data_IF_009162017162
#
_entry.id   IF_009162017162
#
_cell.length_a   1.000
_cell.length_b   1.000
_cell.length_c   1.000
_cell.angle_alpha   90.00
_cell.angle_beta   90.00
_cell.angle_gamma   90.00
#
_symmetry.space_group_name_H-M   'P 1'
#
loop_
_entity.id
_entity.type
_entity.pdbx_description
1 polymer ?
#
# COMPACT_ATOMS: atom_id res chain seq x y z
N UNK A 1 -4.72 -50.59 -54.85
CA UNK A 1 -5.43 -49.65 -53.62
C UNK A 1 -4.74 -49.82 -52.51
N UNK A 2 -4.43 -50.71 -51.77
CA UNK A 2 -3.73 -51.03 -50.70
C UNK A 2 -1.95 -50.13 -50.55
N UNK A 3 -1.70 -49.91 -51.93
CA UNK A 3 -0.22 -49.14 -51.72
C UNK A 3 -0.36 -47.52 -51.96
N UNK A 4 -1.81 -47.30 -52.00
CA UNK A 4 -1.95 -45.77 -52.07
C UNK A 4 -3.09 -45.46 -50.52
N UNK A 5 -3.44 -46.49 -49.75
CA UNK A 5 -3.58 -46.06 -48.56
C UNK A 5 -2.45 -46.29 -47.23
N UNK A 6 -1.30 -46.51 -47.68
CA UNK A 6 -0.08 -46.43 -46.69
C UNK A 6 0.78 -45.18 -46.72
N UNK A 7 0.60 -44.63 -47.98
CA UNK A 7 1.10 -43.33 -47.95
C UNK A 7 0.51 -42.46 -47.37
N UNK A 8 -1.11 -42.28 -47.85
CA UNK A 8 -1.93 -41.52 -47.02
C UNK A 8 -1.19 -41.35 -45.56
N UNK A 9 -1.84 -42.37 -44.84
CA UNK A 9 -1.69 -42.95 -43.10
C UNK A 9 -0.39 -41.96 -42.61
N UNK A 10 1.02 -42.94 -43.82
CA UNK A 10 2.41 -42.38 -43.18
C UNK A 10 2.63 -40.88 -43.33
N UNK A 11 1.54 -40.28 -44.41
CA UNK A 11 1.47 -38.74 -44.44
C UNK A 11 0.62 -38.07 -43.42
N UNK A 12 -0.25 -38.91 -42.64
CA UNK A 12 -0.96 -38.47 -41.61
C UNK A 12 -0.63 -38.21 -40.23
N UNK A 13 -0.15 -39.67 -40.04
CA UNK A 13 0.90 -39.54 -38.90
C UNK A 13 2.38 -38.73 -38.83
N UNK A 14 3.26 -38.70 -40.22
CA UNK A 14 3.83 -37.47 -39.43
C UNK A 14 3.60 -35.88 -39.65
N UNK A 15 2.11 -35.63 -40.29
CA UNK A 15 1.65 -34.40 -40.02
C UNK A 15 1.05 -34.41 -38.51
N UNK A 16 0.66 -35.39 -37.81
CA UNK A 16 0.05 -35.91 -36.64
C UNK A 16 1.01 -35.77 -35.42
N UNK A 17 2.62 -35.97 -35.93
CA UNK A 17 3.59 -36.25 -34.86
C UNK A 17 4.56 -34.96 -34.65
N UNK A 18 4.10 -34.07 -36.35
CA UNK A 18 4.27 -32.92 -36.25
C UNK A 18 3.39 -31.82 -35.36
N UNK A 19 2.13 -32.10 -35.24
CA UNK A 19 1.40 -30.91 -34.91
C UNK A 19 1.50 -31.41 -33.25
N UNK A 20 1.73 -32.67 -32.55
CA UNK A 20 2.25 -32.80 -31.76
C UNK A 20 3.18 -31.85 -30.83
N UNK A 21 4.44 -31.82 -31.81
CA UNK A 21 5.57 -31.37 -30.89
C UNK A 21 5.49 -29.80 -31.51
N UNK A 22 4.32 -29.59 -32.21
CA UNK A 22 4.26 -27.84 -32.39
C UNK A 22 3.70 -27.41 -31.08
N UNK A 23 2.17 -28.38 -30.33
CA UNK A 23 2.04 -28.17 -28.90
C UNK A 23 2.57 -28.29 -27.58
N UNK A 24 3.68 -28.89 -27.87
CA UNK A 24 4.66 -28.53 -26.56
C UNK A 24 5.61 -27.25 -26.76
N UNK A 25 4.68 -26.13 -26.90
CA UNK A 25 5.46 -24.90 -26.55
C UNK A 25 6.60 -24.76 -25.30
N UNK A 26 7.54 -24.79 -25.69
CA UNK A 26 8.68 -24.83 -24.56
C UNK A 26 8.46 -23.99 -23.55
N UNK A 27 8.11 -24.39 -22.36
CA UNK A 27 8.07 -23.42 -21.36
C UNK A 27 9.24 -23.33 -20.99
N UNK A 28 10.40 -22.49 -21.73
CA UNK A 28 11.74 -22.45 -21.45
C UNK A 28 12.12 -21.41 -20.08
N UNK A 29 11.93 -22.37 -18.86
CA UNK A 29 12.25 -21.76 -17.91
C UNK A 29 13.65 -20.97 -17.83
N UNK A 30 14.32 -19.74 -17.95
CA UNK A 30 15.24 -19.11 -17.83
C UNK A 30 15.84 -18.20 -16.62
N UNK A 31 16.59 -18.91 -15.88
CA UNK A 31 17.33 -18.61 -14.66
C UNK A 31 17.92 -17.57 -14.90
N UNK A 32 17.24 -16.42 -14.29
CA UNK A 32 17.67 -15.27 -13.95
C UNK A 32 18.03 -14.63 -12.99
N UNK A 33 18.90 -14.04 -12.61
CA UNK A 33 19.73 -13.78 -11.45
C UNK A 33 19.25 -13.01 -10.40
N UNK A 34 18.85 -12.72 -9.37
CA UNK A 34 18.12 -11.74 -8.58
C UNK A 34 18.49 -10.53 -8.84
N UNK A 35 19.92 -9.96 -8.66
CA UNK A 35 20.55 -8.85 -8.71
C UNK A 35 20.19 -8.55 -9.86
N UNK A 36 19.61 -9.12 -11.04
CA UNK A 36 19.52 -8.32 -12.36
C UNK A 36 18.13 -7.93 -12.27
N UNK A 37 17.31 -8.78 -11.69
CA UNK A 37 15.80 -8.50 -11.66
C UNK A 37 15.62 -6.93 -10.76
N UNK A 38 16.40 -6.90 -10.07
CA UNK A 38 16.47 -5.69 -8.67
C UNK A 38 16.58 -4.32 -9.73
N UNK A 39 17.89 -5.04 -10.57
CA UNK A 39 18.37 -3.69 -11.23
C UNK A 39 17.59 -3.04 -12.09
N UNK A 40 16.62 -4.31 -13.19
CA UNK A 40 15.64 -4.16 -14.21
C UNK A 40 14.19 -3.21 -13.48
N UNK A 41 13.86 -3.39 -12.17
CA UNK A 41 13.29 -2.67 -11.23
C UNK A 41 13.61 -1.51 -10.86
N UNK A 42 15.25 -1.23 -10.65
CA UNK A 42 15.38 0.26 -10.41
C UNK A 42 15.40 1.18 -12.07
N UNK A 43 15.82 0.52 -12.81
CA UNK A 43 15.78 1.16 -14.09
C UNK A 43 14.27 1.78 -14.60
N UNK A 44 13.36 0.86 -14.43
CA UNK A 44 11.92 1.14 -14.58
C UNK A 44 11.55 1.93 -13.53
N UNK A 45 12.07 1.97 -12.59
CA UNK A 45 11.48 3.52 -11.68
C UNK A 45 12.37 3.92 -12.06
N UNK A 46 13.86 4.75 -12.58
CA UNK A 46 14.56 5.71 -13.00
C UNK A 46 13.42 6.24 -13.93
N UNK A 47 13.01 5.23 -15.20
CA UNK A 47 12.79 5.43 -16.24
C UNK A 47 10.88 6.47 -16.31
N UNK A 48 10.40 5.68 -14.79
CA UNK A 48 9.04 5.91 -14.34
C UNK A 48 9.84 7.77 -13.99
N UNK A 49 10.47 7.94 -13.60
CA UNK A 49 11.33 9.05 -12.51
C UNK A 49 10.98 10.37 -13.92
N UNK A 50 12.04 9.25 -14.36
CA UNK A 50 12.72 10.60 -15.97
C UNK A 50 11.41 10.74 -16.78
N UNK A 51 10.24 9.82 -17.49
CA UNK A 51 8.78 10.21 -17.39
C UNK A 51 8.07 11.08 -16.78
N UNK A 52 8.01 10.98 -15.46
CA UNK A 52 7.75 12.09 -14.65
C UNK A 52 8.17 13.56 -14.88
N UNK A 53 9.41 13.35 -15.13
CA UNK A 53 10.25 15.06 -15.37
C UNK A 53 9.85 15.54 -16.80
N UNK A 54 9.81 14.32 -17.81
CA UNK A 54 9.37 14.93 -19.06
C UNK A 54 8.10 15.27 -19.35
N UNK A 55 7.56 14.87 -18.70
CA UNK A 55 5.80 15.44 -18.51
C UNK A 55 5.72 16.76 -17.43
N UNK A 56 6.03 17.12 -16.56
CA UNK A 56 6.43 18.22 -16.27
C UNK A 56 6.91 19.12 -16.70
N UNK A 57 7.89 19.17 -17.19
CA UNK A 57 8.53 19.76 -18.22
C UNK A 57 7.56 20.14 -19.43
N UNK A 58 7.19 19.18 -20.08
CA UNK A 58 6.12 19.37 -21.04
C UNK A 58 4.85 20.66 -20.74
N UNK A 59 4.26 19.95 -19.25
CA UNK A 59 3.35 21.03 -19.12
C UNK A 59 3.84 22.53 -18.71
N UNK A 60 5.09 22.64 -18.41
CA UNK A 60 5.92 24.07 -18.41
C UNK A 60 6.01 24.53 -19.73
N UNK A 61 6.04 23.92 -20.94
CA UNK A 61 6.22 24.28 -21.83
C UNK A 61 5.02 24.26 -22.65
N UNK A 62 3.82 23.78 -22.29
CA UNK A 62 2.47 24.46 -23.16
C UNK A 62 1.81 25.65 -22.03
N UNK A 63 2.48 25.88 -21.11
CA UNK A 63 1.79 26.91 -20.00
C UNK A 63 2.63 28.24 -20.97
N UNK A 64 3.99 28.16 -21.23
CA UNK A 64 4.99 29.45 -21.83
C UNK A 64 5.16 29.89 -23.29
N UNK A 65 3.92 28.66 -24.09
CA UNK A 65 3.79 28.69 -25.62
C UNK A 65 2.57 28.52 -25.88
N UNK A 66 1.72 29.29 -26.00
CA UNK A 66 0.26 28.70 -26.10
C UNK A 66 -0.36 28.61 -27.79
N UNK A 67 -0.49 26.57 -27.80
CA UNK A 67 -0.65 26.70 -28.80
C UNK A 67 0.34 25.99 -30.05
N UNK A 68 1.37 25.49 -29.45
CA UNK A 68 2.60 24.68 -30.01
C UNK A 68 2.17 23.05 -30.63
N UNK A 69 2.01 23.10 -32.01
CA UNK A 69 1.57 21.78 -32.52
C UNK A 69 2.82 20.32 -32.09
N UNK A 70 3.85 21.21 -31.71
CA UNK A 70 5.19 20.23 -31.12
C UNK A 70 5.18 19.73 -29.51
N UNK A 71 4.94 20.71 -29.04
CA UNK A 71 4.15 20.68 -28.00
C UNK A 71 2.88 19.78 -27.34
N UNK A 72 1.76 19.57 -28.41
CA UNK A 72 0.76 18.75 -28.40
C UNK A 72 1.29 17.43 -28.51
N UNK A 73 2.09 17.41 -29.85
CA UNK A 73 2.90 16.03 -30.09
C UNK A 73 3.86 15.57 -28.97
N UNK A 74 4.77 16.62 -28.55
CA UNK A 74 5.28 15.90 -26.74
C UNK A 74 4.34 15.51 -26.09
N UNK A 75 3.13 15.99 -25.71
CA UNK A 75 2.40 15.41 -24.84
C UNK A 75 1.75 13.95 -25.00
N UNK A 76 1.44 13.94 -26.45
CA UNK A 76 0.80 12.41 -26.87
C UNK A 76 2.06 11.29 -26.68
N UNK A 77 3.04 11.73 -27.09
CA UNK A 77 4.53 11.16 -27.40
C UNK A 77 4.42 10.44 -25.53
N UNK A 78 4.63 11.78 -24.51
CA UNK A 78 4.82 11.34 -23.19
C UNK A 78 3.63 10.25 -22.45
N UNK A 79 2.37 10.83 -23.00
CA UNK A 79 1.29 9.82 -22.72
C UNK A 79 1.39 8.40 -23.29
N UNK A 80 1.99 7.88 -24.50
CA UNK A 80 2.78 6.53 -24.88
C UNK A 80 3.87 5.84 -24.04
N UNK A 81 4.36 6.74 -23.69
CA UNK A 81 5.70 6.28 -23.05
C UNK A 81 5.21 5.85 -21.50
N UNK A 82 4.04 6.64 -20.95
CA UNK A 82 3.26 6.07 -20.10
C UNK A 82 2.63 4.83 -19.37
N UNK A 83 2.23 4.56 -21.16
CA UNK A 83 1.49 2.97 -20.96
C UNK A 83 2.44 2.06 -20.88
N UNK A 84 3.56 2.17 -22.12
CA UNK A 84 4.64 1.35 -21.84
C UNK A 84 5.18 0.99 -20.92
N UNK A 85 5.74 2.19 -20.22
CA UNK A 85 6.48 2.16 -19.03
C UNK A 85 5.64 1.48 -17.73
N UNK A 86 4.09 1.76 -17.86
CA UNK A 86 3.38 0.56 -17.10
C UNK A 86 3.56 -0.76 -16.86
N UNK A 87 3.18 -1.03 -18.89
CA UNK A 87 2.89 -2.71 -19.06
C UNK A 87 4.44 -3.35 -18.65
N UNK A 88 5.65 -2.64 -18.97
CA UNK A 88 6.90 -3.01 -18.43
C UNK A 88 6.91 -3.29 -17.10
N UNK A 89 6.97 -2.51 -16.42
CA UNK A 89 6.60 -2.51 -14.69
C UNK A 89 5.72 -3.63 -14.24
N UNK A 90 4.58 -3.32 -15.03
CA UNK A 90 3.70 -4.79 -14.69
C UNK A 90 4.34 -6.43 -14.93
N UNK A 91 4.75 -6.66 -16.17
CA UNK A 91 5.48 -7.48 -16.45
C UNK A 91 6.27 -7.98 -15.75
N UNK A 92 7.52 -6.71 -15.17
CA UNK A 92 8.68 -7.24 -14.76
C UNK A 92 8.25 -7.50 -13.24
N UNK A 93 7.06 -7.11 -12.53
CA UNK A 93 6.71 -7.57 -11.37
C UNK A 93 6.10 -9.02 -11.26
N UNK A 94 5.38 -9.25 -12.17
CA UNK A 94 5.15 -10.85 -12.61
C UNK A 94 6.26 -12.14 -12.61
N UNK A 95 7.28 -11.35 -13.43
CA UNK A 95 8.70 -12.02 -13.21
C UNK A 95 9.12 -12.18 -11.44
N UNK A 96 8.69 -11.53 -10.57
CA UNK A 96 9.41 -11.42 -9.29
C UNK A 96 8.28 -12.31 -8.44
N UNK A 97 7.54 -12.40 -8.95
CA UNK A 97 6.11 -13.09 -7.96
C UNK A 97 6.90 -14.27 -7.40
N UNK A 98 7.19 -14.82 -5.96
CA UNK A 98 7.08 -15.83 -5.65
C UNK A 98 6.32 -16.75 -4.93
N UNK A 99 5.81 -17.97 -4.57
CA UNK A 99 5.14 -18.57 -3.77
C UNK A 99 5.16 -18.64 -2.29
N UNK A 100 4.04 -17.97 -1.53
CA UNK A 100 4.04 -18.21 0.11
C UNK A 100 5.05 -19.21 0.35
N UNK A 101 4.38 -20.26 -0.10
CA UNK A 101 5.15 -22.13 0.27
C UNK A 101 6.25 -21.95 1.52
N UNK A 102 7.38 -20.91 0.30
CA UNK A 102 8.52 -21.31 1.11
C UNK A 102 8.79 -20.76 2.92
N UNK A 103 7.76 -19.69 2.94
CA UNK A 103 7.55 -18.93 4.49
C UNK A 103 6.65 -20.28 5.13
N UNK A 104 5.58 -20.52 4.55
CA UNK A 104 4.93 -21.32 5.22
C UNK A 104 5.28 -22.65 5.39
N UNK A 105 6.27 -23.48 4.99
CA UNK A 105 7.39 -24.51 5.58
C UNK A 105 8.39 -24.19 6.54
N UNK A 106 8.48 -23.19 6.49
CA UNK A 106 9.37 -22.81 7.87
C UNK A 106 8.75 -22.87 9.29
N UNK A 107 7.29 -22.59 9.15
CA UNK A 107 6.39 -22.53 10.65
C UNK A 107 6.03 -23.84 11.46
N UNK A 108 6.06 -25.00 10.52
CA UNK A 108 5.67 -26.66 11.17
C UNK A 108 6.91 -26.99 12.39
N UNK A 109 8.15 -26.89 11.98
CA UNK A 109 9.00 -26.73 12.94
C UNK A 109 8.94 -25.88 14.51
N UNK A 110 8.29 -24.92 13.60
CA UNK A 110 8.20 -23.65 14.50
C UNK A 110 7.36 -24.41 16.10
N UNK A 111 6.10 -24.14 15.52
CA UNK A 111 4.95 -24.38 16.56
C UNK A 111 5.33 -25.66 16.98
N UNK A 112 5.79 -27.23 16.33
CA UNK A 112 6.09 -27.91 17.02
C UNK A 112 7.00 -27.50 18.69
N UNK A 113 7.93 -26.98 18.17
CA UNK A 113 9.33 -26.97 19.42
C UNK A 113 8.06 -26.23 20.42
N UNK A 114 7.72 -24.61 20.23
CA UNK A 114 6.45 -23.83 20.88
C UNK A 114 5.66 -24.81 21.80
N UNK A 115 4.81 -25.90 21.12
CA UNK A 115 3.78 -26.58 21.73
C UNK A 115 4.67 -27.24 22.31
N UNK A 116 5.48 -28.49 22.32
CA UNK A 116 6.32 -28.79 23.29
C UNK A 116 6.56 -28.37 24.36
N UNK A 117 7.10 -27.02 24.17
CA UNK A 117 7.70 -26.02 25.42
C UNK A 117 6.88 -25.89 26.75
N UNK A 118 5.62 -25.87 25.85
CA UNK A 118 4.13 -25.06 26.98
C UNK A 118 3.16 -26.23 26.89
N UNK A 119 3.81 -27.55 26.70
CA UNK A 119 3.00 -29.03 27.18
C UNK A 119 1.72 -28.69 26.05
N UNK A 120 1.31 -28.51 25.16
CA UNK A 120 0.01 -28.42 24.74
C UNK A 120 0.33 -29.29 23.19
N UNK A 121 -0.98 -29.91 22.66
CA UNK A 121 -0.93 -30.69 21.55
C UNK A 121 -1.59 -29.84 20.38
N UNK A 122 -0.90 -29.48 19.42
CA UNK A 122 -1.60 -28.20 18.42
C UNK A 122 -1.00 -28.97 17.15
N UNK A 123 -2.15 -28.71 16.14
CA UNK A 123 -2.01 -28.98 14.77
C UNK A 123 -1.82 -28.04 13.68
N UNK A 124 -1.25 -27.31 12.95
CA UNK A 124 -0.80 -26.71 12.08
C UNK A 124 -1.41 -27.15 10.58
N UNK A 125 -2.18 -26.19 10.10
CA UNK A 125 -3.22 -26.42 8.95
C UNK A 125 -2.86 -25.12 7.76
N UNK A 126 -2.28 -25.58 6.95
CA UNK A 126 -1.71 -24.74 5.98
C UNK A 126 -2.61 -24.88 4.89
N UNK A 127 -3.03 -23.50 4.30
CA UNK A 127 -4.03 -23.53 2.92
C UNK A 127 -3.55 -22.59 1.94
N UNK A 128 -3.46 -22.61 0.80
CA UNK A 128 -3.06 -21.71 -0.39
C UNK A 128 -1.94 -21.45 -0.11
N UNK A 129 -0.93 -22.19 0.26
CA UNK A 129 0.74 -22.41 -0.26
C UNK A 129 1.27 -22.05 -1.92
N UNK A 130 -0.06 -22.22 -2.70
CA UNK A 130 0.72 -21.93 -3.46
C UNK A 130 0.96 -19.80 -4.11
N UNK A 131 0.00 -19.39 -3.40
CA UNK A 131 -0.30 -17.92 -3.23
C UNK A 131 0.53 -17.07 -3.86
N UNK A 132 1.04 -16.34 -4.52
CA UNK A 132 1.87 -15.18 -5.02
C UNK A 132 1.70 -14.04 -4.47
N UNK A 133 3.23 -13.68 -4.28
CA UNK A 133 3.66 -12.51 -3.51
C UNK A 133 4.99 -11.81 -4.48
N UNK A 134 4.76 -10.46 -3.84
CA UNK A 134 6.30 -10.30 -4.28
C UNK A 134 7.84 -10.53 -3.28
N UNK A 135 8.79 -10.90 -3.58
CA UNK A 135 9.35 -11.65 -3.08
C UNK A 135 9.78 -10.72 -1.85
N UNK A 136 10.26 -9.70 -1.83
CA UNK A 136 10.45 -8.07 -0.61
C UNK A 136 9.57 -8.65 0.18
N UNK A 137 8.22 -8.23 -0.41
CA UNK A 137 7.14 -8.26 0.77
C UNK A 137 7.37 -10.08 1.08
N UNK A 138 7.23 -11.32 1.09
CA UNK A 138 7.87 -12.28 1.56
C UNK A 138 8.88 -12.77 2.51
N UNK A 139 10.12 -11.71 2.32
CA UNK A 139 11.28 -11.80 3.03
C UNK A 139 10.81 -10.93 4.38
N UNK A 140 10.19 -10.17 4.87
CA UNK A 140 9.50 -9.02 5.60
C UNK A 140 8.43 -10.00 6.60
N UNK A 141 7.46 -10.50 5.49
CA UNK A 141 6.32 -11.21 6.10
C UNK A 141 6.69 -12.47 6.86
N UNK A 142 8.27 -12.99 7.14
CA UNK A 142 8.37 -14.09 7.76
C UNK A 142 8.41 -13.92 9.39
N UNK A 143 8.92 -12.65 10.09
CA UNK A 143 8.67 -12.31 11.49
C UNK A 143 7.82 -11.83 11.90
N UNK A 144 6.46 -11.40 11.09
CA UNK A 144 5.23 -10.99 11.59
C UNK A 144 4.29 -11.96 11.70
N UNK A 145 4.72 -12.95 10.82
CA UNK A 145 3.59 -14.51 10.94
C UNK A 145 4.02 -15.20 11.95
N UNK A 146 5.32 -15.47 12.23
CA UNK A 146 6.32 -16.21 13.33
C UNK A 146 5.75 -15.88 14.62
N UNK A 147 5.44 -13.79 15.03
CA UNK A 147 5.03 -13.74 16.08
C UNK A 147 3.26 -13.90 16.32
N UNK A 148 2.42 -13.96 14.98
CA UNK A 148 0.94 -14.46 15.16
C UNK A 148 0.79 -15.60 15.50
N UNK A 149 2.03 -16.46 14.63
CA UNK A 149 1.41 -18.12 15.29
C UNK A 149 1.88 -18.14 16.55
N UNK A 150 2.76 -17.70 17.32
CA UNK A 150 3.79 -18.24 18.31
C UNK A 150 2.39 -17.54 19.31
N UNK A 151 2.27 -16.40 19.23
CA UNK A 151 0.90 -15.70 20.21
C UNK A 151 0.15 -16.92 20.47
N UNK A 152 -0.79 -17.32 19.12
CA UNK A 152 -1.78 -18.64 18.69
C UNK A 152 -1.29 -19.53 19.90
N UNK A 153 -0.26 -20.47 19.41
CA UNK A 153 0.53 -21.33 20.08
C UNK A 153 0.45 -21.21 21.95
N UNK A 154 1.13 -20.02 22.58
CA UNK A 154 1.69 -19.83 23.94
C UNK A 154 0.20 -19.33 24.48
N UNK A 155 -0.54 -18.57 24.06
CA UNK A 155 -1.27 -17.29 25.17
C UNK A 155 -2.95 -18.07 24.04
N UNK A 156 -2.92 -18.12 23.34
CA UNK A 156 -4.14 -18.80 22.31
C UNK A 156 -4.78 -19.76 22.97
N UNK A 157 -4.27 -21.22 22.55
CA UNK A 157 -4.93 -22.32 22.83
C UNK A 157 -4.51 -22.39 24.44
N UNK A 158 -5.32 -23.14 24.47
CA UNK A 158 -5.33 -23.47 26.11
C UNK A 158 -4.74 -25.03 26.55
N UNK A 159 -4.08 -25.35 27.23
CA UNK A 159 -3.70 -26.97 27.67
C UNK A 159 -4.72 -28.22 27.10
N UNK A 160 -4.48 -29.75 26.87
CA UNK A 160 -5.45 -30.56 26.62
C UNK A 160 -6.61 -30.52 27.83
N UNK A 161 -5.95 -30.70 29.04
CA UNK A 161 -7.18 -30.92 30.18
C UNK A 161 -7.81 -29.77 30.08
N UNK A 162 -7.60 -27.79 30.09
CA UNK A 162 -8.28 -27.27 29.68
C UNK A 162 -9.60 -27.06 28.73
N UNK A 163 -8.80 -27.92 27.71
CA UNK A 163 -9.97 -28.13 26.59
C UNK A 163 -11.13 -28.71 26.40
N UNK A 164 -10.47 -30.32 27.22
CA UNK A 164 -11.50 -30.82 27.14
C UNK A 164 -12.63 -30.61 28.13
N UNK A 165 -12.20 -29.68 29.68
CA UNK A 165 -13.32 -29.10 30.53
C UNK A 165 -14.22 -28.11 29.39
N UNK A 166 -13.95 -27.56 28.79
CA UNK A 166 -13.92 -26.48 27.58
C UNK A 166 -15.22 -26.80 26.30
N UNK A 167 -15.09 -28.43 26.43
CA UNK A 167 -15.99 -29.21 25.26
C UNK A 167 -15.25 -29.39 24.08
N UNK A 168 -14.13 -28.73 23.64
CA UNK A 168 -12.94 -28.58 22.57
C UNK A 168 -12.13 -29.88 22.47
N UNK A 169 -12.16 -30.25 21.21
CA UNK A 169 -10.78 -31.62 21.38
C UNK A 169 -9.16 -31.03 21.92
N UNK A 170 -8.87 -32.41 22.24
CA UNK A 170 -7.70 -31.97 23.36
C UNK A 170 -6.41 -31.54 22.52
N UNK A 171 -6.88 -32.04 21.19
CA UNK A 171 -5.92 -30.88 19.75
C UNK A 171 -5.78 -29.82 19.40
N UNK A 172 -5.38 -28.45 19.41
CA UNK A 172 -5.53 -27.40 19.31
C UNK A 172 -5.52 -27.48 17.78
N UNK A 173 -6.15 -26.37 17.19
CA UNK A 173 -5.69 -25.64 15.54
C UNK A 173 -5.44 -24.15 15.61
N UNK A 174 -3.91 -24.14 14.70
CA UNK A 174 -3.83 -22.89 14.22
C UNK A 174 -3.73 -23.23 12.28
N UNK A 175 -4.39 -22.54 12.11
CA UNK A 175 -5.16 -22.29 10.59
C UNK A 175 -4.01 -21.15 10.20
N UNK A 176 -3.36 -21.46 9.30
CA UNK A 176 -2.84 -20.14 8.15
C UNK A 176 -2.97 -20.55 6.43
N UNK A 177 -3.81 -19.43 6.45
CA UNK A 177 -4.26 -19.57 5.30
C UNK A 177 -3.89 -18.45 3.85
N UNK A 178 -3.85 -18.26 2.88
CA UNK A 178 -3.23 -17.43 2.23
C UNK A 178 -4.43 -17.71 0.56
N UNK A 179 -4.90 -16.35 0.38
CA UNK A 179 -5.66 -16.42 -1.13
C UNK A 179 -5.46 -14.97 -1.34
N UNK A 180 -5.88 -14.95 -2.77
CA UNK A 180 -5.54 -13.86 -3.66
C UNK A 180 -7.53 -13.34 -3.74
N UNK A 181 -7.49 -11.87 -3.41
CA UNK A 181 -8.68 -11.20 -3.59
C UNK A 181 -8.57 -9.62 -3.97
N UNK A 182 -9.25 -9.74 -5.20
CA UNK A 182 -8.60 -8.59 -5.70
C UNK A 182 -7.28 -8.10 -5.93
N UNK A 183 -7.12 -6.72 -5.25
CA UNK A 183 -5.36 -6.27 -5.73
C UNK A 183 -4.93 -6.62 -4.32
N UNK A 184 -5.36 -7.42 -3.20
CA UNK A 184 -4.28 -7.77 -2.34
C UNK A 184 -4.10 -9.53 -2.19
N UNK A 185 -3.17 -9.82 -1.55
CA UNK A 185 -3.02 -10.88 -0.89
C UNK A 185 -3.46 -10.78 0.70
N UNK A 186 -4.46 -11.96 1.08
CA UNK A 186 -5.23 -11.69 2.31
C UNK A 186 -4.22 -12.80 3.27
N UNK A 187 -3.52 -12.67 4.03
CA UNK A 187 -3.31 -13.56 4.94
C UNK A 187 -3.62 -14.19 5.81
N UNK A 188 -3.94 -14.82 6.14
CA UNK A 188 -5.37 -15.41 7.72
C UNK A 188 -4.36 -16.26 8.50
N UNK A 189 -4.47 -15.89 9.89
CA UNK A 189 -3.72 -16.82 10.87
C UNK A 189 -5.04 -16.67 12.25
N UNK A 190 -5.21 -18.14 12.40
CA UNK A 190 -6.26 -18.54 12.96
C UNK A 190 -6.23 -19.29 13.94
N UNK A 191 -6.55 -18.98 15.15
CA UNK A 191 -6.34 -20.39 15.94
C UNK A 191 -7.77 -20.79 17.07
N UNK A 192 -8.10 -22.18 17.16
CA UNK A 192 -9.10 -22.24 17.86
C UNK A 192 -9.60 -22.24 19.62
N UNK A 193 -8.20 -21.27 20.05
CA UNK A 193 -8.48 -21.08 21.26
C UNK A 193 -9.31 -20.36 22.25
N UNK A 194 -8.74 -19.98 23.51
CA UNK A 194 -9.69 -19.23 24.17
C UNK A 194 -10.21 -17.66 24.17
N UNK A 195 -9.79 -17.08 23.08
CA UNK A 195 -9.74 -15.76 21.97
C UNK A 195 -9.56 -14.95 23.16
N UNK A 196 -9.86 -13.38 22.96
CA UNK A 196 -9.44 -12.31 23.79
C UNK A 196 -10.96 -11.75 24.50
N UNK A 197 -10.74 -11.15 25.55
CA UNK A 197 -11.93 -11.30 26.83
C UNK A 197 -11.69 -10.03 26.41
N UNK A 198 -12.60 -8.63 25.73
CA UNK A 198 -12.99 -7.32 25.98
C UNK A 198 -14.02 -6.77 26.73
N UNK A 199 -13.45 -5.53 27.36
CA UNK A 199 -14.32 -4.84 28.14
C UNK A 199 -15.63 -3.72 27.54
N UNK A 200 -16.74 -3.91 27.83
CA UNK A 200 -17.69 -2.95 27.73
C UNK A 200 -17.33 -1.59 26.63
N UNK A 201 -15.84 -1.00 26.81
CA UNK A 201 -15.28 -0.32 26.31
C UNK A 201 -14.24 -0.20 25.05
N UNK A 202 -14.44 -1.46 24.88
CA UNK A 202 -13.29 -2.46 23.92
C UNK A 202 -12.22 -2.52 24.49
N UNK A 203 -11.60 -2.17 25.47
CA UNK A 203 -10.66 -2.32 25.91
C UNK A 203 -10.28 -3.73 26.65
N UNK A 204 -8.48 -3.89 26.65
CA UNK A 204 -8.63 -5.15 26.98
C UNK A 204 -8.58 -5.83 28.38
N UNK A 205 -9.42 -6.52 29.28
CA UNK A 205 -9.53 -6.78 30.35
C UNK A 205 -8.26 -7.69 31.03
N UNK A 206 -7.02 -8.39 30.40
CA UNK A 206 -5.72 -8.85 30.54
C UNK A 206 -4.97 -8.90 29.72
N UNK A 207 -4.32 -8.04 29.29
CA UNK A 207 -3.51 -7.54 28.07
C UNK A 207 -2.55 -6.95 28.80
N UNK A 208 -1.28 -6.95 29.32
CA UNK A 208 -0.53 -6.18 30.22
C UNK A 208 0.78 -6.65 29.54
N UNK A 209 0.96 -6.40 27.95
CA UNK A 209 2.21 -6.94 27.24
C UNK A 209 2.18 -6.87 26.12
N UNK A 210 0.93 -6.51 25.64
CA UNK A 210 0.80 -6.94 23.70
C UNK A 210 0.95 -5.73 23.37
N UNK A 211 0.84 -4.87 24.08
CA UNK A 211 1.07 -3.28 22.84
C UNK A 211 2.35 -3.09 22.12
N UNK A 212 3.06 -3.50 22.54
CA UNK A 212 4.64 -3.57 22.10
C UNK A 212 4.72 -4.44 21.19
N UNK A 213 4.44 -5.48 20.95
CA UNK A 213 4.42 -7.08 20.12
C UNK A 213 3.52 -6.25 19.19
N UNK A 214 2.35 -6.25 19.24
CA UNK A 214 1.10 -5.99 17.86
C UNK A 214 2.06 -4.71 17.37
N UNK A 215 2.03 -3.67 17.75
CA UNK A 215 2.64 -2.64 17.40
C UNK A 215 4.12 -3.20 16.60
N UNK A 216 4.42 -3.58 16.66
CA UNK A 216 6.09 -3.91 15.77
C UNK A 216 5.46 -4.96 15.12
N UNK A 217 4.38 -5.72 14.66
CA UNK A 217 3.44 -6.51 13.76
C UNK A 217 3.10 -5.19 12.69
N UNK A 218 2.19 -4.60 13.28
CA UNK A 218 1.74 -3.33 12.45
C UNK A 218 2.37 -2.55 11.74
N UNK A 219 3.56 -2.61 12.26
CA UNK A 219 4.57 -1.63 11.96
C UNK A 219 5.37 -2.25 10.79
N UNK A 220 5.63 -3.37 11.04
CA UNK A 220 6.68 -4.29 9.91
C UNK A 220 5.05 -4.46 8.67
N UNK A 221 4.04 -4.65 9.14
CA UNK A 221 3.35 -4.78 7.71
C UNK A 221 2.72 -3.28 7.33
N UNK A 222 2.80 -2.48 7.98
CA UNK A 222 2.51 -0.75 7.22
C UNK A 222 3.65 -0.57 6.69
N UNK A 223 5.11 -0.64 6.88
CA UNK A 223 6.35 -0.70 5.92
C UNK A 223 6.54 -1.34 4.53
N UNK A 224 5.13 -2.48 4.38
CA UNK A 224 5.06 -2.60 3.06
C UNK A 224 3.69 -2.50 2.78
N UNK A 225 3.02 -1.26 3.32
CA UNK A 225 1.61 -0.93 2.55
C UNK A 225 0.73 -1.91 2.99
N UNK A 226 0.69 -2.90 3.95
CA UNK A 226 -0.33 -4.12 4.36
C UNK A 226 -1.06 -3.21 5.52
N UNK A 227 -1.90 -3.59 5.60
CA UNK A 227 -3.25 -3.59 6.77
C UNK A 227 -3.27 -5.25 7.74
N UNK A 228 -3.43 -4.60 9.26
CA UNK A 228 -3.70 -5.83 10.04
C UNK A 228 -4.98 -5.32 10.74
N UNK A 229 -5.56 -6.73 10.69
CA UNK A 229 -7.16 -6.85 11.56
C UNK A 229 -6.79 -8.07 12.32
N UNK A 230 -7.53 -7.81 13.79
CA UNK A 230 -8.05 -8.93 14.26
C UNK A 230 -9.10 -9.27 15.21
N UNK A 231 -9.55 -10.17 15.37
CA UNK A 231 -10.78 -10.56 15.49
C UNK A 231 -10.92 -11.60 16.29
N UNK A 232 -11.47 -12.01 17.61
CA UNK A 232 -11.45 -12.56 18.26
C UNK A 232 -12.77 -12.44 19.28
N UNK A 233 -13.15 -13.58 19.47
CA UNK A 233 -14.65 -14.39 20.25
C UNK A 233 -14.06 -15.19 21.26
N UNK A 234 -14.67 -14.60 22.13
CA UNK A 234 -14.13 -15.70 23.79
C UNK A 234 -14.75 -16.90 23.66
N UNK A 235 -14.06 -18.14 24.00
CA UNK A 235 -13.97 -19.31 23.36
C UNK A 235 -14.29 -20.11 22.65
N UNK A 236 -14.23 -19.12 21.16
CA UNK A 236 -13.95 -19.35 19.79
C UNK A 236 -12.77 -19.36 19.14
N UNK A 237 -11.53 -18.70 20.04
CA UNK A 237 -10.36 -18.05 19.44
C UNK A 237 -9.98 -16.94 18.85
N UNK A 238 -9.26 -16.86 17.81
CA UNK A 238 -8.54 -15.26 17.78
C UNK A 238 -8.24 -15.93 15.79
N UNK A 239 -8.58 -14.42 15.25
CA UNK A 239 -8.39 -14.66 13.73
C UNK A 239 -7.75 -13.21 13.56
N UNK A 240 -6.70 -13.25 13.06
CA UNK A 240 -5.81 -12.01 12.45
C UNK A 240 -5.66 -12.30 11.23
N UNK A 241 -6.52 -11.34 10.30
CA UNK A 241 -6.28 -11.14 8.74
C UNK A 241 -5.07 -10.04 8.52
N UNK A 242 -4.04 -10.27 7.67
CA UNK A 242 -3.48 -9.55 7.21
C UNK A 242 -3.26 -8.83 5.60
N UNK A 243 -3.35 -7.82 5.63
CA UNK A 243 -3.99 -7.35 3.43
C UNK A 243 -2.78 -6.99 3.58
N UNK A 244 -2.40 -7.18 1.83
CA UNK A 244 -1.21 -7.20 1.31
C UNK A 244 -1.18 -6.73 0.00
N UNK A 245 -0.79 -5.15 -0.31
CA UNK A 245 -1.05 -4.93 -1.97
C UNK A 245 -0.56 -6.12 -3.05
N UNK A 246 -1.14 -6.53 -3.89
CA UNK A 246 -0.35 -7.34 -4.96
C UNK A 246 0.76 -6.28 -5.54
N UNK A 247 0.82 -5.14 -5.63
CA UNK A 247 1.25 -4.16 -6.78
C UNK A 247 1.98 -3.25 -5.19
N UNK A 248 2.90 -2.19 -6.11
CA UNK A 248 3.00 -0.82 -5.76
C UNK A 248 1.21 -0.38 -5.26
N UNK A 249 1.38 0.00 -3.33
CA UNK A 249 0.00 0.60 -3.24
C UNK A 249 -0.55 1.78 -3.91
N UNK A 250 -1.53 0.97 -4.04
CA UNK A 250 -2.98 2.09 -4.54
C UNK A 250 -3.71 2.76 -3.43
N UNK A 251 -3.66 4.30 -3.28
CA UNK A 251 -4.78 4.41 -2.29
C UNK A 251 -5.86 5.67 -2.70
N UNK A 252 -6.72 5.67 -2.16
CA UNK A 252 -7.58 7.05 -2.58
C UNK A 252 -6.95 8.29 -1.79
N UNK A 253 -7.30 9.13 -3.25
CA UNK A 253 -6.71 10.41 -2.69
C UNK A 253 -7.65 11.61 -3.26
N UNK A 254 -8.02 12.83 -2.74
CA UNK A 254 -7.74 13.99 -3.15
C UNK A 254 -7.16 14.84 -3.71
N UNK A 255 -7.29 15.40 -5.58
CA UNK A 255 -6.90 16.00 -5.68
C UNK A 255 -6.95 17.62 -5.77
N UNK A 256 -6.29 18.07 -5.86
CA UNK A 256 -6.54 19.38 -5.53
C UNK A 256 -5.35 20.41 -6.38
N UNK A 257 -5.49 21.57 -6.28
CA UNK A 257 -4.58 22.62 -7.44
C UNK A 257 -4.15 23.37 -6.57
N UNK A 258 -2.84 23.52 -6.86
CA UNK A 258 -1.72 24.75 -6.12
C UNK A 258 -1.05 25.24 -7.26
N UNK A 259 -1.29 26.76 -7.28
CA UNK A 259 -0.30 27.40 -7.97
C UNK A 259 -0.26 26.68 -9.70
N UNK A 260 -0.97 26.03 -10.03
CA UNK A 260 -1.28 25.12 -11.30
C UNK A 260 -0.95 24.11 -11.40
N UNK A 261 -0.44 23.15 -10.17
CA UNK A 261 0.06 22.23 -10.32
C UNK A 261 -1.02 21.09 -9.15
N UNK A 262 -1.09 19.97 -9.78
CA UNK A 262 -1.87 18.84 -9.04
C UNK A 262 -1.21 18.29 -7.91
N UNK A 263 -1.47 18.08 -6.70
CA UNK A 263 -1.51 17.56 -5.55
C UNK A 263 -2.18 16.41 -5.33
N UNK A 264 -2.11 15.33 -4.89
CA UNK A 264 -3.06 13.98 -4.29
C UNK A 264 -2.94 14.45 -2.16
N UNK A 265 -3.62 14.34 -2.11
CA UNK A 265 -3.92 14.69 -0.03
C UNK A 265 -4.90 13.11 -0.03
N UNK A 266 -4.05 11.90 0.56
CA UNK A 266 -4.73 10.64 1.39
C UNK A 266 -6.06 10.79 1.97
N UNK A 267 -7.25 10.22 0.85
CA UNK A 267 -8.54 10.37 1.57
C UNK A 267 -8.91 10.18 3.35
N UNK A 268 -7.89 9.12 3.77
CA UNK A 268 -7.67 9.29 4.79
C UNK A 268 -7.59 9.92 5.86
N UNK A 269 -6.57 11.09 5.75
CA UNK A 269 -6.78 12.10 6.57
C UNK A 269 -7.70 13.78 6.75
N UNK A 270 -8.22 13.31 5.44
CA UNK A 270 -9.77 14.15 5.28
C UNK A 270 -10.50 14.37 5.52
N UNK A 271 -10.90 14.95 7.08
CA UNK A 271 -12.27 15.53 7.83
C UNK A 271 -13.49 15.99 6.52
N UNK A 272 -13.47 16.83 6.34
CA UNK A 272 -14.42 17.54 5.33
C UNK A 272 -13.55 18.83 4.61
N UNK A 273 -14.44 19.14 3.29
CA UNK A 273 -13.98 20.04 2.39
C UNK A 273 -15.06 20.90 2.68
N UNK A 274 -14.22 22.73 2.89
CA UNK A 274 -15.05 23.44 3.58
C UNK A 274 -15.03 24.67 2.00
N UNK A 275 -15.80 25.56 1.51
CA UNK A 275 -16.06 26.76 0.93
C UNK A 275 -15.94 27.53 2.16
N UNK A 276 -14.66 28.67 2.13
CA UNK A 276 -14.58 29.80 2.75
C UNK A 276 -14.55 30.99 2.54
N UNK A 277 -15.73 31.86 2.87
CA UNK A 277 -15.70 33.35 2.62
C UNK A 277 -14.35 34.31 3.40
N UNK A 278 -13.57 34.77 2.54
CA UNK A 278 -12.83 35.96 3.07
C UNK A 278 -13.43 36.24 4.26
N UNK A 279 -14.10 37.16 4.53
CA UNK A 279 -15.07 37.23 5.65
C UNK A 279 -15.26 36.58 6.91
N UNK A 280 -14.67 35.20 6.90
CA UNK A 280 -14.71 34.40 7.44
C UNK A 280 -13.57 34.28 8.24
N UNK A 281 -12.63 34.72 7.66
CA UNK A 281 -11.05 34.51 8.46
C UNK A 281 -11.06 35.61 8.97
N UNK A 282 -10.29 34.87 10.16
CA UNK A 282 -10.13 35.81 11.47
C UNK A 282 -8.35 35.40 11.11
N UNK A 283 -7.65 36.76 11.50
CA UNK A 283 -6.01 36.55 11.88
C UNK A 283 -6.05 37.09 13.29
N UNK A 284 -5.28 35.63 14.28
CA UNK A 284 -5.05 35.69 15.29
C UNK A 284 -3.33 35.42 15.62
N UNK A 285 -2.74 36.13 16.45
CA UNK A 285 -1.27 35.93 16.32
C UNK A 285 -0.56 35.69 15.19
N UNK A 286 -0.61 36.48 14.07
CA UNK A 286 -0.19 36.61 12.73
C UNK A 286 -0.66 35.08 11.74
N UNK A 287 -1.56 34.33 12.23
CA UNK A 287 -2.13 33.14 11.83
C UNK A 287 -3.69 33.33 11.22
N UNK A 288 -3.88 32.77 10.24
CA UNK A 288 -6.00 32.80 9.62
C UNK A 288 -6.35 31.70 10.20
N UNK A 289 -6.99 32.17 10.72
CA UNK A 289 -7.92 30.50 11.43
C UNK A 289 -9.89 30.61 11.56
N UNK A 290 -10.58 29.96 11.02
CA UNK A 290 -11.98 30.30 10.84
C UNK A 290 -12.90 29.64 12.29
N UNK A 291 -14.05 30.03 12.59
CA UNK A 291 -14.69 29.09 13.37
C UNK A 291 -15.72 27.92 12.82
N UNK A 292 -15.11 26.74 13.10
CA UNK A 292 -16.26 25.54 12.72
C UNK A 292 -16.95 25.17 13.44
N UNK A 293 -18.20 25.06 13.78
CA UNK A 293 -19.03 24.48 14.75
C UNK A 293 -18.43 24.88 16.29
N UNK A 294 -18.20 26.01 16.64
CA UNK A 294 -17.65 26.54 17.83
C UNK A 294 -16.18 25.83 18.21
N UNK A 295 -16.00 25.47 17.00
CA UNK A 295 -13.81 25.42 17.35
C UNK A 295 -13.64 25.81 16.34
N UNK A 296 -12.20 26.93 17.07
CA UNK A 296 -10.99 27.45 15.90
C UNK A 296 -10.57 25.73 14.99
N UNK A 297 -10.93 26.45 13.99
CA UNK A 297 -9.43 25.46 12.91
C UNK A 297 -8.41 26.69 12.67
N UNK A 298 -7.33 26.59 12.65
CA UNK A 298 -5.92 27.26 11.98
C UNK A 298 -6.10 27.00 10.53
N UNK A 299 -5.54 28.12 9.86
CA UNK A 299 -5.82 27.91 8.28
C UNK A 299 -4.13 27.93 7.97
N UNK A 300 -3.97 27.18 6.75
CA UNK A 300 -2.32 26.99 6.30
C UNK A 300 -3.28 27.37 4.43
N UNK A 301 -1.82 28.17 4.33
CA UNK A 301 -2.09 28.37 2.89
C UNK A 301 -1.00 27.73 1.88
N UNK A 302 -1.53 26.57 1.23
CA UNK A 302 -0.47 25.18 0.54
C UNK A 302 0.24 26.05 -0.46
N UNK A 303 0.37 26.81 -1.00
CA UNK A 303 0.84 27.52 -1.45
C UNK A 303 2.16 28.47 -0.59
N UNK A 304 2.01 28.91 0.01
CA UNK A 304 2.70 29.80 1.15
C UNK A 304 3.56 27.91 1.76
N UNK A 305 2.97 27.01 1.97
CA UNK A 305 3.88 25.79 2.57
C UNK A 305 4.83 25.11 1.97
N UNK A 306 4.34 25.20 0.42
CA UNK A 306 5.25 24.69 -0.78
C UNK A 306 6.17 25.06 -1.55
N UNK A 307 5.91 26.96 -1.82
CA UNK A 307 6.33 27.49 -2.25
C UNK A 307 7.20 28.93 -1.88
N UNK A 308 6.90 28.93 -0.62
CA UNK A 308 7.45 29.85 0.42
C UNK A 308 6.41 31.78 -0.60
N UNK A 309 5.52 31.18 -0.88
CA UNK A 309 5.09 33.03 -1.53
C UNK A 309 3.37 33.18 -0.49
N UNK A 310 3.97 34.15 -0.47
CA UNK A 310 2.34 34.56 -0.03
C UNK A 310 1.49 34.98 -0.71
N UNK A 311 0.39 34.45 -1.05
CA UNK A 311 -0.75 33.71 -2.32
C UNK A 311 -1.39 35.14 -1.85
N UNK A 312 -1.43 36.37 -3.27
CA UNK A 312 -2.08 37.78 -3.78
C UNK A 312 -3.89 37.69 -4.10
N UNK A 313 -3.88 36.04 -4.41
CA UNK A 313 -5.08 35.93 -5.18
C UNK A 313 -6.32 36.69 -4.19
N UNK A 314 -7.11 37.87 -4.69
CA UNK A 314 -8.32 38.37 -3.81
C UNK A 314 -9.39 37.76 -4.75
N UNK A 315 -9.54 36.08 -4.12
CA UNK A 315 -10.99 35.83 -4.32
C UNK A 315 -11.64 35.28 -3.31
N UNK A 316 -12.61 35.74 -3.39
CA UNK A 316 -13.98 36.06 -2.69
C UNK A 316 -14.92 35.02 -1.58
N UNK A 317 -13.82 33.78 -2.66
CA UNK A 317 -14.41 31.96 -2.10
C UNK A 317 -12.52 31.23 -2.03
N UNK A 318 -12.73 30.53 -1.14
CA UNK A 318 -11.10 29.87 -0.73
C UNK A 318 -11.85 28.33 -0.39
N UNK A 319 -11.31 26.79 -1.46
CA UNK A 319 -11.69 25.96 -1.12
C UNK A 319 -10.34 25.71 -0.27
N UNK A 320 -11.25 25.03 1.35
CA UNK A 320 -10.36 24.81 2.40
C UNK A 320 -10.44 23.27 2.71
N UNK A 321 -9.38 22.71 2.46
CA UNK A 321 -9.69 20.93 2.66
C UNK A 321 -9.20 20.53 4.36
N UNK A 322 -9.77 19.87 5.05
CA UNK A 322 -9.92 20.07 6.47
C UNK A 322 -9.26 18.65 6.93
N UNK A 323 -7.97 18.43 7.51
CA UNK A 323 -7.27 17.04 7.57
C UNK A 323 -6.74 17.17 8.84
N UNK A 324 -6.79 15.30 9.38
CA UNK A 324 -6.59 15.47 10.99
C UNK A 324 -4.99 15.42 11.11
N UNK A 325 -4.58 15.93 11.85
CA UNK A 325 -3.23 15.39 12.38
C UNK A 325 -3.09 15.07 14.00
N UNK A 326 -2.13 14.60 14.42
CA UNK A 326 -2.32 13.55 15.85
C UNK A 326 -2.41 15.33 17.12
N UNK A 327 -1.78 16.76 16.58
CA UNK A 327 -2.11 17.08 17.48
C UNK A 327 -3.23 18.43 17.41
N UNK A 328 -4.30 18.03 16.66
CA UNK A 328 -5.84 18.30 16.03
C UNK A 328 -5.74 18.49 14.54
N UNK A 329 -6.94 18.90 13.91
CA UNK A 329 -7.21 19.50 12.53
C UNK A 329 -6.48 21.11 11.84
N UNK A 330 -6.28 20.90 10.70
CA UNK A 330 -5.77 22.14 9.97
C UNK A 330 -6.61 22.13 9.07
N UNK A 331 -6.45 23.28 8.51
CA UNK A 331 -7.56 23.60 7.10
C UNK A 331 -6.33 24.01 6.18
N UNK A 332 -6.41 23.34 5.20
CA UNK A 332 -5.66 23.59 4.44
C UNK A 332 -6.06 24.46 3.02
N UNK A 333 -6.15 25.91 2.35
CA UNK A 333 -6.20 26.44 1.64
C UNK A 333 -6.09 25.87 0.12
N UNK A 334 -6.70 25.64 -0.61
CA UNK A 334 -6.25 25.34 -1.94
C UNK A 334 -6.80 26.16 -3.22
N UNK A 335 -6.30 26.10 -4.63
CA UNK A 335 -6.86 26.86 -5.55
C UNK A 335 -8.20 26.07 -6.01
N UNK A 336 -8.17 25.25 -6.28
CA UNK A 336 -9.07 24.12 -7.26
C UNK A 336 -9.07 23.09 -6.66
N UNK A 337 -10.28 22.17 -6.55
CA UNK A 337 -10.66 20.75 -6.17
C UNK A 337 -10.58 20.29 -7.71
N UNK A 338 -9.47 18.94 -7.77
CA UNK A 338 -10.01 18.58 -8.92
C UNK A 338 -10.80 17.25 -8.90
N UNK A 339 -10.97 16.32 -7.69
CA UNK A 339 -11.94 15.33 -7.17
C UNK A 339 -11.37 14.52 -6.49
N UNK A 340 -12.08 13.04 -6.41
CA UNK A 340 -11.43 12.03 -5.45
C UNK A 340 -11.05 10.99 -6.83
N UNK A 341 -9.92 10.26 -6.46
CA UNK A 341 -9.07 9.39 -7.40
C UNK A 341 -8.44 7.82 -6.92
N UNK A 342 -8.41 6.92 -6.90
CA UNK A 342 -8.06 5.97 -6.81
C UNK A 342 -6.38 6.19 -7.72
N UNK A 343 -5.31 6.08 -6.72
CA UNK A 343 -3.68 7.01 -7.33
C UNK A 343 -2.69 5.52 -6.97
N UNK A 344 -1.67 5.35 -7.85
CA UNK A 344 -0.98 4.16 -7.35
C UNK A 344 0.86 5.19 -6.86
N UNK A 345 0.84 4.31 -5.46
CA UNK A 345 1.69 5.19 -4.98
C UNK A 345 3.04 4.84 -4.84
N UNK A 346 4.16 5.81 -5.02
CA UNK A 346 5.72 5.28 -5.32
C UNK A 346 6.44 6.03 -4.37
N UNK A 347 6.97 5.33 -3.47
CA UNK A 347 8.04 6.05 -2.82
C UNK A 347 8.72 6.57 -3.18
N UNK A 348 9.66 8.14 -3.06
CA UNK A 348 10.31 8.79 -3.48
C UNK A 348 11.94 8.60 -4.22
N UNK A 349 12.44 7.20 -2.93
CA UNK A 349 13.72 6.20 -3.50
C UNK A 349 14.45 7.12 -2.47
N UNK A 350 15.59 6.60 -2.35
CA UNK A 350 16.65 6.95 -1.23
C UNK A 350 17.48 7.76 -1.96
N UNK A 351 17.27 8.30 -2.97
CA UNK A 351 18.07 9.91 -4.13
C UNK A 351 17.32 10.66 -3.63
N UNK A 352 16.39 10.59 -3.10
CA UNK A 352 15.63 11.89 -2.62
C UNK A 352 14.94 12.45 -1.45
N UNK A 353 15.63 11.00 -0.37
CA UNK A 353 15.91 11.68 1.14
C UNK A 353 14.65 11.55 1.55
N UNK A 354 13.83 11.53 2.57
CA UNK A 354 12.91 12.32 3.49
C UNK A 354 12.49 13.66 2.67
N UNK A 355 11.87 13.95 1.39
CA UNK A 355 11.75 15.51 1.28
C UNK A 355 10.62 15.89 2.13
N UNK A 356 10.78 16.81 2.97
CA UNK A 356 9.66 17.29 4.13
C UNK A 356 8.49 17.60 3.60
N UNK A 357 7.17 17.19 3.91
CA UNK A 357 6.02 17.77 3.29
C UNK A 357 5.62 16.61 2.00
N UNK A 358 6.27 15.62 1.96
CA UNK A 358 5.69 14.79 0.64
C UNK A 358 6.17 13.31 1.20
N UNK A 359 4.94 12.17 1.00
CA UNK A 359 4.90 11.14 1.14
C UNK A 359 5.56 10.08 0.25
N UNK A 360 5.28 10.40 -1.08
CA UNK A 360 5.39 9.62 -2.12
C UNK A 360 4.79 10.58 -3.28
N UNK A 361 4.83 10.01 -4.94
CA UNK A 361 4.17 10.34 -6.02
C UNK A 361 3.35 9.28 -6.84
N UNK A 362 2.73 9.84 -7.43
CA UNK A 362 1.59 8.96 -8.04
C UNK A 362 1.35 9.37 -9.56
N UNK A 363 0.78 8.50 -10.66
CA UNK A 363 0.44 8.99 -11.61
C UNK A 363 -1.19 8.47 -11.89
N UNK A 364 -1.78 9.72 -11.90
CA UNK A 364 -3.04 10.09 -12.31
C UNK A 364 -3.94 8.89 -13.74
N UNK A 365 -5.20 8.91 -13.84
CA UNK A 365 -5.52 8.04 -15.13
C UNK A 365 -5.20 8.82 -16.60
N UNK A 366 -4.85 10.08 -16.52
CA UNK A 366 -4.55 10.79 -17.67
C UNK A 366 -3.37 10.73 -18.25
N UNK A 367 -2.16 10.39 -17.03
CA UNK A 367 -0.93 9.81 -17.26
C UNK A 367 -0.09 10.96 -16.47
N UNK A 368 -0.59 12.07 -15.94
CA UNK A 368 0.29 12.76 -15.20
C UNK A 368 0.78 12.35 -13.64
N UNK A 369 1.82 13.26 -13.54
CA UNK A 369 2.01 12.68 -12.19
C UNK A 369 1.84 13.55 -10.96
N UNK A 370 1.61 13.40 -9.88
CA UNK A 370 1.13 14.12 -8.61
C UNK A 370 2.09 13.59 -7.47
N UNK A 371 2.53 14.65 -6.71
CA UNK A 371 2.82 14.31 -5.43
C UNK A 371 2.38 14.08 -4.34
N UNK A 372 1.85 13.43 -3.65
CA UNK A 372 1.30 12.96 -2.39
C UNK A 372 1.78 13.76 -1.32
N UNK A 373 0.97 14.31 -0.93
CA UNK A 373 1.52 15.37 0.35
C UNK A 373 1.34 14.68 1.74
N UNK A 374 2.91 14.81 2.58
CA UNK A 374 2.68 14.53 3.76
C UNK A 374 2.14 16.49 4.64
N UNK A 375 1.17 15.96 4.95
CA UNK A 375 0.78 17.48 5.54
C UNK A 375 1.19 18.14 6.90
N UNK A 376 1.49 16.78 7.22
CA UNK A 376 1.85 16.88 8.95
C UNK A 376 3.62 17.79 8.41
N UNK A 377 4.38 17.04 7.68
CA UNK A 377 5.55 17.69 7.68
C UNK A 377 6.08 18.07 6.85
N UNK A 378 4.81 18.90 5.99
CA UNK A 378 4.87 20.00 5.83
C UNK A 378 4.48 21.19 6.62
N UNK A 379 3.40 21.20 7.98
CA UNK A 379 2.96 22.48 8.85
C UNK A 379 4.22 22.28 9.80
N UNK A 380 4.95 21.51 10.12
CA UNK A 380 5.90 21.19 10.88
C UNK A 380 7.27 21.80 10.79
N UNK A 381 7.22 21.90 9.86
CA UNK A 381 8.54 22.56 8.68
C UNK A 381 8.23 23.96 8.99
N UNK A 382 7.02 24.39 8.63
CA UNK A 382 6.77 25.85 8.25
C UNK A 382 6.66 26.26 9.78
N UNK A 383 5.99 25.77 11.02
CA UNK A 383 6.35 26.45 12.42
C UNK A 383 7.89 25.98 12.43
N UNK A 384 9.06 25.92 12.15
CA UNK A 384 10.00 25.63 12.56
C UNK A 384 10.67 26.70 11.81
N UNK A 385 10.89 27.46 10.56
CA UNK A 385 10.51 28.28 9.70
C UNK A 385 10.90 29.18 10.30
N UNK A 386 9.37 29.81 10.51
CA UNK A 386 8.86 31.02 11.28
C UNK A 386 9.46 31.17 13.30
N UNK A 387 10.02 30.22 13.46
CA UNK A 387 10.71 29.94 15.01
C UNK A 387 12.17 31.30 15.26
N UNK A 388 12.48 31.85 13.91
CA UNK A 388 13.11 33.09 14.21
C UNK A 388 13.11 34.22 15.10
N UNK A 389 11.74 34.19 15.62
CA UNK A 389 11.28 35.19 16.81
C UNK A 389 10.67 34.32 17.79
N UNK A 390 10.96 34.27 18.69
CA UNK A 390 11.53 33.23 20.02
C UNK A 390 9.45 33.59 20.78
N UNK A 391 9.29 32.56 21.22
CA UNK A 391 8.16 32.28 22.72
C UNK A 391 7.84 33.57 23.51
#
# INVERSE_FOLDING_TARGET
MEKQSEIVNRAADKLQTAQVRESQTEQGFVRVDIHRLDKLMNLVGELVIDRTRLLLLNNLLSSKYEKDGDIDALQEIGTRLARITMELQEEIMKTRMVTVRQVFRSFPPVVRVLAQGCGKEIELVMEGEDTELDRTIVEVLHDPLAHLISNGVEQGIESPEERIKAGKPAVGKIFLRAKHQGNYVIIEVEDDGRGIDYDQAGNHVNFTGRDSVMDKVRKSIEDVNGTVQVSAVPGKGTKCTVRLPLTLAVISALLVKCCGETYAIPLAQIREVLLVEKGQIDTIQEKEAILVRGEMLPLARLSGLLYDISDSRDKKEEYTVVVNLPEGAVGLIVDELIGEQEIVVKGLGPYLGKLPGFSGASILGDGRVTLILDVKGLVDNYSQTCQGTVL
#
